data_IF_431182210813
#
_entry.id   IF_431182210813
#
_cell.length_a   1.000
_cell.length_b   1.000
_cell.length_c   1.000
_cell.angle_alpha   90.00
_cell.angle_beta   90.00
_cell.angle_gamma   90.00
#
_symmetry.space_group_name_H-M   'P 1'
#
loop_
_entity.id
_entity.type
_entity.pdbx_description
1 polymer ?
#
# COMPACT_ATOMS: atom_id res chain seq x y z
N UNK A 1 33.83 -14.70 38.11
CA UNK A 1 32.69 -15.35 37.47
C UNK A 1 31.71 -14.47 37.12
N UNK A 2 31.60 -13.57 35.88
CA UNK A 2 29.90 -12.77 35.55
C UNK A 2 29.69 -13.83 34.93
N UNK A 3 28.37 -13.98 34.70
CA UNK A 3 27.25 -15.00 34.32
C UNK A 3 26.14 -13.88 32.94
N UNK A 4 26.55 -14.09 31.79
CA UNK A 4 26.08 -13.29 31.00
C UNK A 4 24.57 -13.87 31.38
N UNK A 5 23.23 -12.93 30.98
CA UNK A 5 21.93 -13.72 30.87
C UNK A 5 21.40 -14.10 29.62
N UNK A 6 20.82 -15.18 29.65
CA UNK A 6 20.56 -15.92 28.14
C UNK A 6 19.50 -15.06 27.57
N UNK A 7 19.55 -14.79 26.15
CA UNK A 7 18.74 -14.35 25.42
C UNK A 7 17.42 -15.21 25.57
N UNK A 8 16.59 -14.47 25.65
CA UNK A 8 14.94 -14.91 25.54
C UNK A 8 14.57 -15.11 23.63
N UNK A 9 14.56 -16.07 23.28
CA UNK A 9 13.71 -16.65 21.82
C UNK A 9 12.44 -15.68 22.12
N UNK A 10 12.61 -14.81 20.72
CA UNK A 10 11.80 -13.81 20.04
C UNK A 10 10.09 -14.51 19.80
N UNK A 11 9.28 -14.73 20.53
CA UNK A 11 7.87 -15.73 19.99
C UNK A 11 7.10 -15.95 19.03
N UNK A 12 7.59 -14.85 17.59
CA UNK A 12 7.05 -14.61 16.39
C UNK A 12 7.80 -15.64 15.52
N UNK A 13 8.41 -16.65 15.45
CA UNK A 13 9.13 -17.50 14.31
C UNK A 13 8.07 -18.38 14.30
N UNK A 14 7.12 -18.29 12.87
CA UNK A 14 6.60 -18.99 12.55
C UNK A 14 7.36 -19.91 11.48
N UNK A 15 7.18 -21.26 11.64
CA UNK A 15 8.44 -22.40 10.74
C UNK A 15 7.32 -22.33 9.72
N UNK A 16 8.94 -21.61 8.62
CA UNK A 16 8.26 -21.56 6.78
C UNK A 16 8.02 -20.04 6.42
N UNK A 17 8.28 -19.17 6.75
CA UNK A 17 8.33 -17.75 6.54
C UNK A 17 9.47 -17.08 6.19
N UNK A 18 10.41 -16.65 5.09
CA UNK A 18 11.39 -16.60 4.67
C UNK A 18 11.60 -14.98 5.47
N UNK A 19 12.78 -14.60 6.01
CA UNK A 19 12.67 -13.74 7.06
C UNK A 19 12.56 -12.36 5.97
N UNK A 20 11.81 -11.69 6.54
CA UNK A 20 11.45 -10.20 5.30
C UNK A 20 12.73 -9.35 5.07
N UNK A 21 12.72 -9.29 3.71
CA UNK A 21 14.31 -8.70 3.46
C UNK A 21 14.41 -7.29 3.73
N UNK A 22 13.33 -6.42 4.09
CA UNK A 22 13.83 -5.68 4.74
C UNK A 22 13.43 -5.61 6.20
N UNK A 23 14.09 -5.16 7.06
CA UNK A 23 13.85 -5.00 8.68
C UNK A 23 12.71 -3.83 9.28
N UNK A 24 12.11 -2.88 8.42
CA UNK A 24 11.18 -2.14 8.54
C UNK A 24 10.15 -3.06 7.98
N UNK A 25 9.53 -3.54 7.73
CA UNK A 25 8.73 -4.77 6.94
C UNK A 25 7.81 -5.12 8.46
N UNK A 26 8.13 -5.63 9.65
CA UNK A 26 7.48 -6.13 10.70
C UNK A 26 6.99 -4.92 10.98
N UNK A 27 7.35 -3.92 11.72
CA UNK A 27 6.93 -2.72 12.09
C UNK A 27 6.01 -1.83 11.16
N UNK A 28 6.45 -1.78 10.00
CA UNK A 28 5.78 -1.29 9.33
C UNK A 28 3.91 -2.32 9.26
N UNK A 29 3.61 -3.77 8.73
CA UNK A 29 2.82 -4.71 8.95
C UNK A 29 1.90 -4.47 10.58
N UNK A 30 2.82 -4.29 11.58
CA UNK A 30 2.12 -4.28 13.29
C UNK A 30 1.30 -2.84 13.31
N UNK A 31 2.25 -1.98 12.80
CA UNK A 31 1.53 -0.61 12.57
C UNK A 31 -0.07 -0.89 11.73
N UNK A 32 0.24 -1.37 10.55
CA UNK A 32 -1.13 -1.78 10.02
C UNK A 32 -2.37 -2.02 9.90
N UNK A 33 -1.90 -3.21 10.77
CA UNK A 33 -2.75 -3.86 11.61
C UNK A 33 -3.50 -3.66 12.43
N UNK A 34 -2.75 -2.74 13.58
CA UNK A 34 -3.26 -2.05 14.55
C UNK A 34 -3.83 -0.56 14.02
N UNK A 35 -4.01 0.09 12.93
CA UNK A 35 -4.28 1.54 12.64
C UNK A 35 -4.52 1.33 11.43
N UNK A 36 -5.68 0.86 10.82
CA UNK A 36 -5.90 0.43 9.52
C UNK A 36 -6.17 2.13 8.99
N UNK A 37 -5.55 1.99 7.64
CA UNK A 37 -5.74 3.71 6.94
C UNK A 37 -5.48 3.13 5.05
N UNK A 38 -6.73 3.64 4.11
CA UNK A 38 -7.68 4.75 5.02
C UNK A 38 -8.66 3.82 5.48
N UNK A 39 -9.50 4.37 6.32
CA UNK A 39 -10.71 3.68 6.98
C UNK A 39 -11.42 3.69 6.15
N UNK A 40 -12.04 3.82 4.92
CA UNK A 40 -12.96 4.20 3.89
C UNK A 40 -13.97 2.60 4.39
N UNK A 41 -15.05 2.72 4.26
CA UNK A 41 -16.40 2.20 4.75
C UNK A 41 -16.33 1.00 3.74
N UNK A 42 -16.41 -0.36 3.96
CA UNK A 42 -17.22 -1.05 2.68
C UNK A 42 -17.83 -1.06 2.29
N UNK A 43 -18.18 -1.06 0.76
CA UNK A 43 -19.84 -0.18 0.19
C UNK A 43 -20.24 -1.59 -0.30
N UNK A 44 -21.26 -1.50 -0.99
CA UNK A 44 -22.03 -3.03 -1.71
C UNK A 44 -21.93 -2.47 -3.20
N UNK A 45 -21.54 -2.91 -4.13
CA UNK A 45 -21.25 -2.39 -5.48
C UNK A 45 -19.85 -1.98 -5.97
N UNK A 46 -19.98 -1.49 -7.03
CA UNK A 46 -18.68 -0.79 -7.61
C UNK A 46 -18.11 0.08 -6.78
N UNK A 47 -17.06 0.71 -7.05
CA UNK A 47 -16.03 2.07 -6.39
C UNK A 47 -17.10 3.13 -6.87
N UNK A 48 -17.37 4.27 -5.74
CA UNK A 48 -17.74 5.09 -6.33
C UNK A 48 -16.78 6.54 -7.90
N UNK A 49 -17.64 6.75 -8.16
CA UNK A 49 -17.15 7.82 -9.38
C UNK A 49 -15.90 7.32 -10.42
N UNK A 50 -15.32 8.09 -10.96
CA UNK A 50 -14.00 7.18 -11.61
C UNK A 50 -12.75 8.00 -11.78
N UNK A 51 -11.69 7.49 -11.06
CA UNK A 51 -10.43 7.90 -11.22
C UNK A 51 -9.72 7.37 -12.44
N UNK A 52 -9.08 7.71 -13.30
CA UNK A 52 -8.92 7.92 -14.28
C UNK A 52 -7.03 7.08 -14.03
N UNK A 53 -6.56 7.63 -13.07
CA UNK A 53 -5.24 6.84 -12.63
C UNK A 53 -5.49 5.97 -12.20
N UNK A 54 -6.40 5.05 -11.98
CA UNK A 54 -6.34 3.37 -12.07
C UNK A 54 -6.86 2.90 -13.29
N UNK A 55 -7.16 3.59 -14.33
CA UNK A 55 -7.81 2.95 -15.60
C UNK A 55 -6.70 3.30 -16.65
N UNK A 56 -5.92 1.67 -16.68
CA UNK A 56 -4.64 2.01 -17.67
C UNK A 56 -4.46 2.40 -18.62
N UNK A 57 -5.91 2.34 -19.59
CA UNK A 57 -6.02 3.12 -20.73
C UNK A 57 -5.71 4.23 -20.70
N UNK A 58 -6.50 4.80 -19.87
CA UNK A 58 -6.32 6.51 -19.76
C UNK A 58 -5.43 7.07 -18.97
N UNK A 59 -4.48 6.43 -18.45
CA UNK A 59 -2.81 6.43 -17.98
C UNK A 59 -2.03 6.79 -19.14
N UNK A 60 -2.00 5.47 -20.13
CA UNK A 60 -1.51 5.20 -21.09
C UNK A 60 -1.56 6.26 -22.21
N UNK A 61 -3.01 6.84 -22.58
CA UNK A 61 -3.14 7.93 -23.10
C UNK A 61 -2.49 9.06 -23.11
N UNK A 62 -2.05 9.14 -21.51
CA UNK A 62 -1.76 10.51 -21.14
C UNK A 62 -0.17 10.72 -21.41
N UNK A 63 0.12 9.40 -21.01
CA UNK A 63 1.80 8.99 -21.55
C UNK A 63 2.12 9.11 -22.78
N UNK A 64 1.67 8.77 -23.86
CA UNK A 64 2.04 8.34 -25.03
C UNK A 64 0.98 9.05 -26.25
N UNK A 65 0.33 9.61 -25.76
CA UNK A 65 -0.70 10.78 -26.47
C UNK A 65 -1.82 10.06 -27.36
N UNK A 66 -1.94 8.51 -26.81
CA UNK A 66 -3.10 7.84 -28.26
C UNK A 66 -3.65 6.69 -26.97
N UNK A 67 -4.62 6.48 -27.33
CA UNK A 67 -5.77 5.30 -26.81
C UNK A 67 -5.17 4.14 -27.32
N UNK A 68 -4.98 2.80 -27.32
CA UNK A 68 -5.06 1.52 -27.33
C UNK A 68 -5.92 1.27 -28.87
N UNK A 69 -6.00 0.79 -30.07
CA UNK A 69 -6.78 0.58 -31.07
C UNK A 69 -7.83 -0.25 -30.72
N UNK A 70 -7.89 -1.05 -29.79
CA UNK A 70 -8.63 -2.19 -29.10
C UNK A 70 -8.56 -2.61 -27.77
N UNK A 71 -9.82 -3.20 -26.96
CA UNK A 71 -9.64 -3.73 -25.64
C UNK A 71 -8.61 -4.24 -25.01
N UNK A 72 -7.91 -3.84 -24.34
CA UNK A 72 -6.33 -4.78 -23.98
C UNK A 72 -6.86 -5.42 -22.63
N UNK A 73 -6.42 -6.88 -22.47
CA UNK A 73 -6.02 -7.66 -21.01
C UNK A 73 -5.17 -7.11 -20.44
N UNK A 74 -4.99 -6.17 -19.16
CA UNK A 74 -3.47 -5.48 -18.85
C UNK A 74 -3.61 -6.57 -17.96
N UNK A 75 -2.18 -7.28 -17.88
CA UNK A 75 -1.77 -7.86 -16.44
C UNK A 75 -0.94 -6.62 -15.07
N UNK A 76 -1.91 -6.35 -14.25
CA UNK A 76 -1.81 -5.13 -12.97
C UNK A 76 -1.29 -5.74 -11.80
N UNK A 77 -0.49 -5.07 -11.41
CA UNK A 77 0.30 -5.12 -10.15
C UNK A 77 -0.07 -3.86 -9.57
N UNK A 78 -0.79 -4.29 -8.19
CA UNK A 78 -0.81 -3.13 -6.64
C UNK A 78 -0.33 -3.37 -5.89
N UNK A 79 0.98 -3.12 -5.92
CA UNK A 79 1.97 -3.24 -4.66
C UNK A 79 2.02 -2.00 -3.82
N UNK A 80 1.37 -2.59 -2.32
CA UNK A 80 1.35 -2.29 -1.59
C UNK A 80 -0.42 -2.03 -1.28
N UNK A 81 -1.68 -2.89 -1.68
CA UNK A 81 -2.71 -2.45 -2.35
C UNK A 81 -3.43 -2.48 -0.43
N UNK A 82 -3.06 -2.17 0.34
CA UNK A 82 -3.40 -2.02 1.36
C UNK A 82 -5.17 -2.78 1.66
N UNK A 83 -6.23 -1.72 2.20
CA UNK A 83 -7.29 -1.99 2.17
C UNK A 83 -7.98 -2.52 0.82
N UNK A 84 -7.75 -2.58 0.27
CA UNK A 84 -8.27 -2.71 -1.22
C UNK A 84 -8.55 -1.60 -2.42
N UNK A 85 -8.63 -0.45 -1.86
CA UNK A 85 -9.34 0.74 -2.52
C UNK A 85 -9.00 0.85 -3.73
N UNK A 86 -7.43 0.76 -4.06
CA UNK A 86 -6.89 0.69 -5.17
C UNK A 86 -7.22 -0.48 -6.52
N UNK A 87 -7.12 -1.71 -5.53
CA UNK A 87 -7.15 -2.68 -6.34
C UNK A 87 -8.77 -2.73 -6.20
N UNK A 88 -9.55 -2.38 -6.12
CA UNK A 88 -10.97 -2.13 -6.22
C UNK A 88 -11.26 -1.62 -7.66
N UNK A 89 -10.93 -0.52 -7.38
CA UNK A 89 -10.59 0.28 -8.67
C UNK A 89 -9.99 -0.18 -10.51
N UNK A 90 -9.05 -0.66 -10.00
CA UNK A 90 -8.16 -1.42 -10.79
C UNK A 90 -8.74 -2.42 -11.34
N UNK A 91 -9.85 -3.35 -10.62
CA UNK A 91 -10.90 -4.51 -10.98
C UNK A 91 -11.82 -3.94 -12.19
N UNK A 92 -12.14 -2.55 -11.37
CA UNK A 92 -13.91 -2.52 -11.93
C UNK A 92 -13.72 -1.82 -13.54
N UNK A 93 -12.07 -0.72 -13.38
CA UNK A 93 -11.56 0.02 -14.47
C UNK A 93 -10.96 -0.35 -16.12
N UNK A 94 -10.50 -1.85 -15.31
CA UNK A 94 -9.89 -2.35 -16.33
C UNK A 94 -10.15 -3.85 -16.46
N UNK A 95 -11.18 -3.76 -16.86
CA UNK A 95 -12.39 -5.25 -17.15
C UNK A 95 -11.54 -6.29 -18.20
N UNK A 96 -11.67 -7.71 -17.78
CA UNK A 96 -10.85 -9.07 -18.55
C UNK A 96 -9.71 -8.81 -18.33
N UNK A 97 -8.86 -8.34 -17.36
CA UNK A 97 -7.36 -7.59 -16.75
C UNK A 97 -7.08 -9.24 -15.71
N UNK A 98 -5.59 -9.24 -15.59
CA UNK A 98 -5.07 -9.81 -14.43
C UNK A 98 -4.56 -9.01 -13.30
N UNK A 99 -5.14 -9.09 -12.11
CA UNK A 99 -4.36 -8.00 -11.00
C UNK A 99 -4.01 -9.00 -10.18
N UNK A 100 -2.91 -8.72 -9.69
CA UNK A 100 -2.28 -9.53 -8.57
C UNK A 100 -2.27 -8.11 -7.35
N UNK A 101 -2.64 -8.07 -6.39
CA UNK A 101 -2.56 -7.12 -5.42
C UNK A 101 -2.01 -7.80 -4.11
N UNK A 102 -1.00 -7.36 -3.87
CA UNK A 102 0.11 -7.93 -2.70
C UNK A 102 -0.11 -6.32 -1.39
N UNK A 103 0.40 -7.02 -0.26
CA UNK A 103 0.53 -6.41 1.17
C UNK A 103 1.17 -6.96 2.00
N UNK A 104 2.08 -6.58 2.95
CA UNK A 104 2.79 -6.74 3.85
C UNK A 104 1.79 -7.33 5.19
N UNK A 105 0.52 -6.52 5.55
CA UNK A 105 -0.73 -7.09 6.44
C UNK A 105 -1.57 -7.56 6.39
N UNK A 106 -1.59 -8.90 6.90
CA UNK A 106 -2.62 -9.74 6.53
C UNK A 106 -4.08 -9.28 7.08
N UNK A 107 -4.27 -8.42 8.49
CA UNK A 107 -5.45 -7.87 8.56
C UNK A 107 -5.74 -6.33 7.22
N UNK A 108 -5.06 -6.00 6.76
CA UNK A 108 -5.09 -5.18 5.17
C UNK A 108 -6.01 -5.98 4.59
N UNK A 109 -5.30 -7.00 4.36
CA UNK A 109 -5.56 -7.47 2.94
C UNK A 109 -6.86 -8.66 3.48
N UNK A 110 -7.43 -9.01 4.64
CA UNK A 110 -8.43 -9.36 5.37
C UNK A 110 -9.93 -8.74 4.89
N UNK A 111 -9.56 -7.37 4.96
CA UNK A 111 -10.30 -6.08 4.78
C UNK A 111 -10.59 -5.97 3.09
N UNK A 112 -9.54 -6.13 2.42
CA UNK A 112 -9.39 -5.85 1.26
C UNK A 112 -10.40 -7.00 0.06
N UNK A 113 -10.00 -8.41 0.69
CA UNK A 113 -10.88 -9.52 0.23
C UNK A 113 -12.37 -9.19 0.46
N UNK A 114 -12.86 -8.79 1.35
CA UNK A 114 -14.33 -8.55 2.28
C UNK A 114 -14.70 -7.41 0.90
N UNK A 115 -13.87 -5.57 0.44
CA UNK A 115 -13.96 -5.06 -0.16
C UNK A 115 -14.38 -5.88 -1.65
N UNK A 116 -13.58 -6.31 -1.77
CA UNK A 116 -13.56 -7.00 -3.72
C UNK A 116 -14.79 -7.75 -3.45
N UNK A 117 -14.80 -8.77 -2.86
CA UNK A 117 -16.27 -9.27 -2.68
C UNK A 117 -17.68 -9.04 -2.91
N UNK A 118 -17.62 -7.49 -1.56
CA UNK A 118 -18.78 -7.19 -1.76
C UNK A 118 -18.76 -6.37 -3.18
N UNK A 119 -17.64 -5.86 -3.76
CA UNK A 119 -17.85 -4.78 -5.10
C UNK A 119 -18.31 -5.37 -6.37
N UNK A 120 -17.99 -6.75 -5.78
CA UNK A 120 -17.87 -7.81 -7.56
C UNK A 120 -16.82 -7.70 -8.06
N UNK A 121 -15.43 -6.98 -7.21
CA UNK A 121 -14.18 -6.92 -8.47
C UNK A 121 -13.77 -7.83 -9.45
N UNK A 122 -14.10 -8.83 -8.39
CA UNK A 122 -13.51 -10.41 -9.25
C UNK A 122 -14.56 -11.01 -10.58
N UNK A 123 -15.39 -10.67 -10.16
CA UNK A 123 -16.52 -11.30 -11.51
C UNK A 123 -15.68 -10.02 -13.15
N UNK A 124 -15.57 -8.78 -12.58
CA UNK A 124 -14.84 -8.08 -13.42
C UNK A 124 -13.63 -8.11 -14.24
N UNK A 125 -12.73 -9.13 -13.67
CA UNK A 125 -10.96 -9.63 -14.03
C UNK A 125 -11.16 -11.18 -14.36
N UNK A 126 -10.06 -10.79 -15.81
CA UNK A 126 -10.15 -12.66 -15.42
C UNK A 126 -9.17 -13.44 -14.40
N UNK A 127 -8.53 -12.64 -13.71
CA UNK A 127 -7.80 -12.92 -12.38
C UNK A 127 -7.85 -11.98 -11.25
N UNK A 128 -8.17 -12.07 -10.13
CA UNK A 128 -7.68 -11.28 -9.07
C UNK A 128 -6.87 -12.26 -7.84
N UNK A 129 -5.52 -11.95 -8.14
CA UNK A 129 -4.92 -13.10 -6.76
C UNK A 129 -5.15 -11.82 -5.30
N UNK A 130 -5.28 -11.87 -4.48
CA UNK A 130 -4.74 -10.89 -3.01
C UNK A 130 -3.98 -11.75 -2.15
N UNK A 131 -2.43 -11.10 -2.11
CA UNK A 131 -1.01 -12.19 -1.61
C UNK A 131 -0.80 -10.76 -0.21
N UNK A 132 -0.65 -12.06 0.94
CA UNK A 132 0.65 -11.52 1.63
C UNK A 132 1.79 -11.63 1.71
N UNK A 133 2.46 -10.84 0.65
CA UNK A 133 3.93 -10.36 0.40
C UNK A 133 4.33 -9.13 0.37
N UNK A 134 5.87 -9.07 0.49
CA UNK A 134 6.61 -7.95 0.72
C UNK A 134 6.54 -7.66 -0.92
N UNK A 135 6.66 -6.93 -1.74
CA UNK A 135 7.12 -5.98 -2.99
C UNK A 135 7.88 -6.73 -3.16
N UNK A 136 9.00 -6.72 -2.36
CA UNK A 136 10.68 -7.10 -2.72
C UNK A 136 10.76 -8.63 -2.99
N UNK A 137 9.73 -9.15 -2.55
CA UNK A 137 9.61 -10.98 -3.27
C UNK A 137 8.83 -11.00 -4.00
N UNK A 138 8.65 -10.08 -5.01
CA UNK A 138 7.89 -10.65 -6.28
C UNK A 138 8.61 -11.17 -7.57
N UNK A 139 10.06 -11.15 -7.77
CA UNK A 139 10.89 -11.79 -8.43
C UNK A 139 10.30 -13.29 -9.38
N UNK A 140 10.00 -13.01 -10.77
CA UNK A 140 9.44 -13.76 -11.26
C UNK A 140 7.92 -14.01 -11.56
N UNK A 141 7.23 -12.89 -10.87
CA UNK A 141 5.92 -12.68 -11.11
C UNK A 141 5.71 -11.55 -12.83
N UNK A 142 6.54 -10.78 -13.01
CA UNK A 142 5.93 -9.94 -14.23
C UNK A 142 6.43 -10.63 -15.42
N UNK A 143 6.61 -10.23 -16.46
CA UNK A 143 6.49 -8.97 -16.59
C UNK A 143 5.02 -8.09 -16.03
N UNK A 144 4.74 -7.31 -16.16
CA UNK A 144 3.57 -6.01 -15.71
C UNK A 144 3.36 -5.44 -17.02
N UNK A 145 2.08 -5.03 -17.71
CA UNK A 145 1.69 -3.54 -18.13
C UNK A 145 2.07 -2.66 -17.51
N UNK A 146 1.35 -2.58 -15.89
CA UNK A 146 0.59 -1.48 -15.35
C UNK A 146 1.32 -1.99 -13.84
N UNK A 147 1.85 -0.89 -13.17
CA UNK A 147 2.54 -1.54 -11.51
C UNK A 147 1.81 -0.24 -10.65
N UNK A 148 0.93 -0.80 -9.98
CA UNK A 148 0.15 1.06 -9.28
C UNK A 148 0.80 0.95 -8.00
N UNK A 149 1.81 2.03 -7.04
CA UNK A 149 2.31 1.79 -5.68
C UNK A 149 2.28 2.81 -5.37
N UNK A 150 1.06 3.16 -4.75
CA UNK A 150 0.78 4.84 -3.90
C UNK A 150 0.50 4.64 -2.89
N UNK A 151 1.54 5.42 -2.17
CA UNK A 151 1.55 5.93 -0.63
C UNK A 151 2.58 4.54 0.06
N UNK A 152 3.33 4.00 -0.48
CA UNK A 152 4.21 2.83 -0.46
C UNK A 152 5.41 2.93 -0.04
N UNK A 153 6.26 3.04 -0.79
CA UNK A 153 7.66 3.20 -0.98
C UNK A 153 8.43 4.00 0.49
N UNK A 154 7.78 5.00 -0.20
CA UNK A 154 7.92 5.97 1.44
C UNK A 154 8.28 4.96 3.19
N UNK A 155 7.60 3.76 3.21
CA UNK A 155 7.60 2.89 4.24
C UNK A 155 9.06 1.86 4.10
N UNK A 156 9.51 1.64 3.20
CA UNK A 156 10.54 0.66 2.70
C UNK A 156 12.05 1.88 4.04
N UNK A 157 12.58 0.91 4.11
CA UNK A 157 14.00 1.19 4.95
C UNK A 157 14.94 1.96 3.35
N UNK A 158 14.65 1.08 2.30
CA UNK A 158 15.21 1.38 1.61
C UNK A 158 14.29 1.75 0.18
N UNK A 159 13.91 2.85 0.00
CA UNK A 159 12.77 3.66 -1.07
C UNK A 159 13.80 3.31 -2.64
N UNK A 160 14.76 2.92 -2.88
CA UNK A 160 15.09 3.05 -3.85
C UNK A 160 15.57 1.79 -4.43
N UNK A 161 15.73 0.49 -3.46
CA UNK A 161 15.21 -0.47 -3.57
C UNK A 161 14.00 -1.41 -4.04
N UNK A 162 13.19 -0.38 -3.67
CA UNK A 162 11.74 -0.72 -3.60
C UNK A 162 11.38 -0.76 -5.46
N UNK A 163 11.70 0.65 -5.53
CA UNK A 163 11.72 1.19 -7.03
C UNK A 163 12.32 0.29 -7.92
N UNK A 164 13.79 -0.19 -7.67
CA UNK A 164 14.14 -0.73 -8.71
C UNK A 164 13.04 -2.51 -8.92
N UNK A 165 13.23 -2.77 -7.42
CA UNK A 165 12.65 -3.86 -7.97
C UNK A 165 10.91 -3.96 -8.46
N UNK A 166 10.79 -3.20 -8.09
CA UNK A 166 9.22 -2.72 -9.07
C UNK A 166 10.03 -2.48 -10.66
N UNK A 167 10.13 -1.59 -10.63
CA UNK A 167 10.87 -1.48 -12.25
C UNK A 167 11.24 -2.52 -13.03
N UNK A 168 12.00 -3.38 -12.48
CA UNK A 168 12.37 -4.89 -12.52
C UNK A 168 10.96 -6.00 -13.39
N UNK A 169 10.16 -5.93 -12.69
CA UNK A 169 9.03 -6.33 -12.78
C UNK A 169 8.11 -5.63 -14.33
N UNK A 170 8.44 -4.61 -14.33
CA UNK A 170 7.81 -3.68 -15.79
C UNK A 170 8.23 -4.80 -17.25
N UNK A 171 7.37 -4.81 -18.22
CA UNK A 171 7.53 -4.63 -19.36
C UNK A 171 8.03 -3.99 -20.23
N UNK A 172 8.90 -3.71 -21.25
CA UNK A 172 9.31 -2.55 -22.32
C UNK A 172 7.79 -2.08 -22.73
N UNK A 173 8.06 -0.91 -22.37
CA UNK A 173 7.06 0.25 -22.41
C UNK A 173 5.20 0.05 -21.57
N UNK A 174 5.84 -0.65 -20.28
CA UNK A 174 4.95 -1.15 -19.14
C UNK A 174 5.18 0.63 -18.02
N UNK A 175 4.25 1.06 -17.84
CA UNK A 175 4.12 1.76 -16.74
C UNK A 175 3.95 1.77 -15.02
N UNK A 176 4.59 2.71 -14.47
CA UNK A 176 4.48 2.58 -13.28
C UNK A 176 3.89 3.54 -12.67
N UNK A 177 2.55 3.59 -11.96
CA UNK A 177 2.02 4.98 -11.17
C UNK A 177 2.63 4.51 -9.80
N UNK A 178 3.35 5.80 -9.44
CA UNK A 178 4.22 5.75 -8.15
C UNK A 178 3.32 7.28 -7.69
N UNK A 179 3.35 6.61 -6.04
CA UNK A 179 3.10 8.47 -5.16
C UNK A 179 3.80 7.80 -3.95
N UNK A 180 4.39 9.05 -3.50
CA UNK A 180 5.48 9.67 -2.66
C UNK A 180 4.98 10.67 -1.79
N UNK A 181 5.87 10.67 -0.61
CA UNK A 181 5.52 12.04 -0.09
C UNK A 181 6.68 12.55 -0.09
N UNK A 182 6.17 14.20 -0.36
CA UNK A 182 7.61 14.97 -0.97
C UNK A 182 7.71 15.31 0.67
N UNK A 183 9.20 15.43 0.99
CA UNK A 183 9.72 16.26 2.15
C UNK A 183 8.97 17.57 2.65
N UNK A 184 9.11 18.44 1.48
CA UNK A 184 8.46 19.89 1.77
C UNK A 184 7.09 19.91 1.47
N UNK A 185 6.43 19.09 1.18
CA UNK A 185 4.96 19.43 1.46
C UNK A 185 4.48 18.89 2.35
N UNK A 186 5.37 18.08 3.87
CA UNK A 186 5.05 17.67 5.16
C UNK A 186 5.79 18.26 5.90
N UNK A 187 5.76 19.59 6.00
CA UNK A 187 7.21 20.30 7.28
C UNK A 187 5.76 20.25 8.13
N UNK A 188 4.56 20.67 8.45
CA UNK A 188 3.84 20.67 9.08
C UNK A 188 3.39 19.85 9.88
N UNK A 189 3.20 18.41 9.84
CA UNK A 189 3.02 17.21 10.07
C UNK A 189 4.63 16.73 10.91
N UNK A 190 5.52 16.77 10.02
CA UNK A 190 7.10 16.58 10.75
C UNK A 190 6.82 17.49 12.17
N UNK A 191 6.59 18.81 11.77
CA UNK A 191 6.22 19.59 13.38
C UNK A 191 5.62 19.53 13.82
N UNK A 192 4.43 18.60 13.85
CA UNK A 192 3.39 17.91 14.83
C UNK A 192 4.03 16.57 15.61
N UNK A 193 4.59 16.03 14.82
CA UNK A 193 6.13 15.00 15.17
C UNK A 193 6.17 15.01 15.89
N UNK A 194 7.24 16.09 15.94
CA UNK A 194 8.55 16.98 16.47
C UNK A 194 7.76 17.24 17.91
N UNK A 195 6.73 18.04 17.83
CA UNK A 195 6.13 18.45 19.32
C UNK A 195 5.63 17.62 20.12
N UNK A 196 4.88 16.44 19.81
CA UNK A 196 4.52 15.35 20.44
C UNK A 196 5.65 14.41 20.86
N UNK A 197 6.62 14.21 20.15
CA UNK A 197 7.88 13.78 20.88
C UNK A 197 8.50 14.72 21.91
N UNK A 198 8.42 15.72 22.34
CA UNK A 198 9.08 16.74 23.04
C UNK A 198 7.98 16.62 24.05
N UNK A 199 6.43 16.29 23.70
CA UNK A 199 5.96 16.36 25.21
C UNK A 199 5.81 14.97 25.31
N UNK A 200 6.39 13.96 24.99
CA UNK A 200 7.05 12.47 24.94
C UNK A 200 5.44 11.60 24.81
N UNK A 201 4.96 12.02 24.03
CA UNK A 201 3.49 11.50 23.46
C UNK A 201 3.98 10.20 22.89
N UNK A 202 3.63 8.81 23.54
CA UNK A 202 4.10 7.42 23.04
C UNK A 202 3.17 7.11 22.05
N UNK A 203 3.83 5.92 21.25
CA UNK A 203 2.86 5.97 19.96
C UNK A 203 1.42 5.04 20.54
N UNK A 204 1.56 4.81 21.35
CA UNK A 204 0.30 3.99 22.13
C UNK A 204 -0.74 4.59 22.31
N UNK A 205 -2.50 4.34 22.03
CA UNK A 205 -3.86 4.38 22.16
C UNK A 205 -3.48 6.43 23.41
N UNK A 206 -2.80 5.99 24.18
CA UNK A 206 -2.63 7.33 24.99
C UNK A 206 -1.96 8.73 24.53
N UNK A 207 -0.62 9.06 23.69
CA UNK A 207 -0.31 9.25 22.81
C UNK A 207 -1.14 9.90 21.49
N UNK A 208 -1.92 8.95 21.17
CA UNK A 208 -2.97 9.18 20.19
C UNK A 208 -4.24 10.23 20.60
N UNK A 209 -4.40 9.36 21.98
CA UNK A 209 -5.79 10.81 22.62
C UNK A 209 -4.87 11.77 22.65
N UNK A 210 -4.09 12.28 23.31
CA UNK A 210 -2.97 13.12 23.39
C UNK A 210 -2.82 14.30 22.23
N UNK A 211 -2.62 13.34 21.25
CA UNK A 211 -2.31 13.92 20.24
C UNK A 211 -3.55 14.87 19.72
N UNK A 212 -4.47 13.91 19.37
CA UNK A 212 -6.12 14.27 19.08
C UNK A 212 -6.73 15.58 19.94
N UNK A 213 -6.79 15.52 21.23
CA UNK A 213 -7.08 16.74 22.06
C UNK A 213 -6.10 17.91 21.86
N UNK A 214 -4.88 17.92 21.73
CA UNK A 214 -3.88 18.76 21.36
C UNK A 214 -4.10 19.56 20.18
N UNK A 215 -4.64 19.19 19.25
CA UNK A 215 -4.70 19.33 17.75
C UNK A 215 -6.22 19.90 17.42
N UNK A 216 -7.10 19.43 18.51
CA UNK A 216 -8.68 19.20 18.09
C UNK A 216 -9.23 21.00 18.09
N UNK A 217 -8.62 21.81 19.14
CA UNK A 217 -9.15 23.09 19.01
C UNK A 217 -7.76 24.71 18.26
N UNK A 218 -7.65 23.67 17.63
CA UNK A 218 -6.03 24.78 16.46
C UNK A 218 -6.90 25.41 15.97
N UNK A 219 -6.57 26.46 15.62
CA UNK A 219 -7.22 27.85 14.83
C UNK A 219 -7.50 27.27 13.30
N UNK A 220 -8.47 27.47 12.51
CA UNK A 220 -8.31 27.55 11.17
C UNK A 220 -7.34 27.50 10.67
N UNK A 221 -6.62 28.39 10.65
CA UNK A 221 -5.34 29.00 10.32
C UNK A 221 -4.32 27.87 10.25
N UNK A 222 -4.42 26.74 11.21
CA UNK A 222 -3.37 25.92 11.32
C UNK A 222 -4.15 24.08 11.50
N UNK A 223 -4.93 24.29 10.15
CA UNK A 223 -5.52 23.32 9.94
C UNK A 223 -5.12 22.69 8.42
#
# INVERSE_FOLDING_TARGET
ASSEPAATADPLEHPGVAAPRDAATPVVSAFYDRFPYPGDPLQDGPPPGYNWRWCVDSVRAAVFGSLPAAPRHWRILDAGCGYGASSDYLCHLNPGSAVLAVDISAGALAVARQRCARSGAAERVAELRLEQRSLLDLAGEGPFDHINSVGVLHHLRDPEAGLKALAELLRPGGLLHLFLYADAGRWEIQRTQRALALLQAGSGPDGLRLGRRLFQDLPESNR
#
